data_IF_182821422523
#
_entry.id   IF_182821422523
#
_cell.length_a   1.000
_cell.length_b   1.000
_cell.length_c   1.000
_cell.angle_alpha   90.00
_cell.angle_beta   90.00
_cell.angle_gamma   90.00
#
_symmetry.space_group_name_H-M   'P 1'
#
loop_
_entity.id
_entity.type
_entity.pdbx_description
1 polymer ?
#
# COMPACT_ATOMS: atom_id res chain seq x y z
N UNK A 1 -17.27 87.92 -16.14
CA UNK A 1 -17.77 89.07 -15.42
C UNK A 1 -17.42 89.03 -13.96
N UNK A 2 -16.81 89.82 -13.22
CA UNK A 2 -17.59 90.21 -11.60
C UNK A 2 -16.96 88.99 -10.42
N UNK A 3 -15.58 88.69 -9.65
CA UNK A 3 -15.45 90.01 -8.70
C UNK A 3 -15.98 89.94 -7.30
N UNK A 4 -15.55 89.40 -6.22
CA UNK A 4 -14.69 89.92 -5.46
C UNK A 4 -15.50 89.48 -4.01
N UNK A 5 -13.93 89.17 -3.49
CA UNK A 5 -15.09 88.98 -2.08
C UNK A 5 -13.60 88.15 -0.77
N UNK A 6 -12.17 88.75 -0.40
CA UNK A 6 -11.46 88.74 0.85
C UNK A 6 -12.65 88.89 1.98
N UNK A 7 -12.61 87.73 2.95
CA UNK A 7 -12.32 88.39 4.26
C UNK A 7 -11.40 87.92 5.13
N UNK A 8 -9.91 88.59 5.53
CA UNK A 8 -9.31 88.09 7.16
C UNK A 8 -10.17 87.91 8.19
N UNK A 9 -9.82 87.54 9.51
CA UNK A 9 -9.45 87.61 10.10
C UNK A 9 -9.70 86.38 11.23
N UNK A 10 -8.98 85.57 12.02
CA UNK A 10 -7.74 86.35 13.17
C UNK A 10 -7.22 85.14 13.78
N UNK A 11 -6.35 85.21 14.35
CA UNK A 11 -5.38 84.02 14.92
C UNK A 11 -5.69 83.74 16.17
N UNK A 12 -5.81 82.09 16.25
CA UNK A 12 -5.25 81.89 17.79
C UNK A 12 -4.44 80.96 18.09
N UNK A 13 -3.49 80.94 18.95
CA UNK A 13 -2.02 80.24 19.22
C UNK A 13 -3.09 79.11 19.72
N UNK A 14 -1.87 77.52 19.39
CA UNK A 14 -2.67 76.48 19.86
C UNK A 14 -1.81 76.29 21.16
N UNK A 15 -2.37 75.69 22.59
CA UNK A 15 -1.65 75.02 23.52
C UNK A 15 -0.51 74.15 23.15
N UNK A 16 0.78 73.86 24.48
CA UNK A 16 1.47 73.13 23.83
C UNK A 16 1.34 71.81 23.93
N UNK A 17 2.31 70.84 23.11
CA UNK A 17 1.89 69.49 23.00
C UNK A 17 2.20 68.92 24.26
N UNK A 18 1.17 67.70 24.32
CA UNK A 18 1.58 66.69 25.49
C UNK A 18 2.13 65.57 24.67
N UNK A 19 3.62 65.30 25.40
CA UNK A 19 4.35 64.22 24.18
C UNK A 19 3.46 62.84 24.82
N UNK A 20 2.20 62.32 24.16
CA UNK A 20 2.16 60.89 24.35
C UNK A 20 2.63 59.83 23.46
N UNK A 21 3.20 59.01 24.00
CA UNK A 21 4.96 57.84 23.17
C UNK A 21 3.55 56.72 23.62
N UNK A 22 2.99 56.55 22.47
CA UNK A 22 2.19 55.58 21.75
C UNK A 22 2.74 54.14 21.16
N UNK A 23 3.12 53.69 22.41
CA UNK A 23 3.77 52.14 22.49
C UNK A 23 3.12 51.24 21.47
N UNK A 24 3.96 51.49 19.88
CA UNK A 24 3.03 50.56 18.91
C UNK A 24 4.05 49.25 19.50
N UNK A 25 3.08 47.93 19.96
CA UNK A 25 2.92 47.10 20.13
C UNK A 25 2.25 45.99 18.62
N UNK A 26 3.63 46.05 17.87
CA UNK A 26 3.32 45.13 16.88
C UNK A 26 3.23 43.69 17.42
N UNK A 27 2.46 43.38 17.74
CA UNK A 27 1.69 41.87 17.68
C UNK A 27 2.32 40.79 16.39
N UNK A 28 2.99 40.53 16.22
CA UNK A 28 3.85 39.42 15.26
C UNK A 28 3.10 38.56 14.97
N UNK A 29 1.80 38.23 14.91
CA UNK A 29 1.24 36.74 14.56
C UNK A 29 2.03 36.18 13.62
N UNK A 30 3.14 35.21 14.56
CA UNK A 30 3.99 34.41 13.76
C UNK A 30 2.56 33.31 13.69
N UNK A 31 2.40 33.10 12.67
CA UNK A 31 1.13 31.82 11.93
C UNK A 31 2.33 31.27 11.60
N UNK A 32 2.61 29.90 12.82
CA UNK A 32 3.04 28.66 12.76
C UNK A 32 2.22 27.92 11.80
N UNK A 33 2.56 27.52 10.29
CA UNK A 33 1.90 26.94 9.63
C UNK A 33 3.02 25.74 10.38
N UNK A 34 1.98 24.95 11.14
CA UNK A 34 2.57 23.65 11.49
C UNK A 34 2.44 22.30 10.01
N UNK A 35 3.26 22.75 9.52
CA UNK A 35 3.38 21.54 8.24
C UNK A 35 3.03 20.49 9.41
N UNK A 36 2.39 19.86 9.29
CA UNK A 36 2.28 18.53 9.70
C UNK A 36 3.54 17.62 9.12
N UNK A 37 4.55 17.29 9.56
CA UNK A 37 5.47 16.60 9.30
C UNK A 37 4.81 15.17 9.14
N UNK A 38 4.20 14.59 8.37
CA UNK A 38 3.73 13.26 7.80
C UNK A 38 4.69 12.24 8.84
N UNK A 39 4.62 12.03 9.67
CA UNK A 39 5.42 11.02 10.57
C UNK A 39 4.77 9.61 9.55
N UNK A 40 6.73 9.70 9.24
CA UNK A 40 7.09 8.10 8.27
C UNK A 40 6.44 6.96 9.10
N UNK A 41 5.48 6.56 8.15
CA UNK A 41 4.84 5.44 8.78
C UNK A 41 4.91 4.31 9.62
N UNK A 42 4.97 4.82 10.72
CA UNK A 42 5.93 4.17 12.30
C UNK A 42 4.88 3.02 12.64
N UNK A 43 4.20 1.64 11.27
CA UNK A 43 3.88 0.35 11.63
C UNK A 43 4.22 -0.43 12.43
N UNK A 44 4.24 -0.82 13.94
CA UNK A 44 4.58 -2.17 14.12
C UNK A 44 3.45 -2.78 14.57
N UNK A 45 3.78 -4.31 15.10
CA UNK A 45 3.18 -5.05 15.44
C UNK A 45 2.65 -5.00 16.81
N UNK A 46 3.08 -3.95 17.58
CA UNK A 46 1.73 -3.23 18.77
C UNK A 46 0.43 -2.56 18.18
N UNK A 47 0.48 -1.69 17.22
CA UNK A 47 -0.30 -0.82 16.27
C UNK A 47 -0.79 -1.69 15.78
N UNK A 48 -0.41 -2.74 14.81
CA UNK A 48 -1.26 -3.48 13.77
C UNK A 48 -2.31 -4.46 14.66
N UNK A 49 -1.81 -5.26 15.84
CA UNK A 49 -2.28 -5.75 16.97
C UNK A 49 -3.58 -5.14 17.73
N UNK A 50 -3.29 -3.77 18.09
CA UNK A 50 -4.31 -3.22 18.45
C UNK A 50 -4.95 -2.32 17.67
N UNK A 51 -5.12 -2.31 16.39
CA UNK A 51 -5.72 -1.13 15.44
C UNK A 51 -7.13 -0.90 15.80
N UNK A 52 -7.93 -1.02 16.79
CA UNK A 52 -9.03 -0.65 17.64
C UNK A 52 -8.62 0.67 18.37
N UNK A 53 -8.02 0.99 18.81
CA UNK A 53 -7.22 2.40 19.22
C UNK A 53 -7.34 3.16 18.49
N UNK A 54 -7.03 2.54 16.94
CA UNK A 54 -6.46 3.67 16.12
C UNK A 54 -7.60 3.96 14.84
N UNK A 55 -8.91 3.69 15.42
CA UNK A 55 -9.74 3.14 13.88
C UNK A 55 -9.92 4.14 12.63
N UNK A 56 -9.16 5.49 12.71
CA UNK A 56 -8.91 5.92 11.69
C UNK A 56 -7.74 5.72 11.04
N UNK A 57 -6.77 4.23 10.80
CA UNK A 57 -6.13 4.03 9.99
C UNK A 57 -6.10 2.43 10.02
N UNK A 58 -5.65 2.18 8.81
CA UNK A 58 -5.87 0.71 8.13
C UNK A 58 -4.42 0.39 7.60
N UNK A 59 -4.29 -0.78 8.92
CA UNK A 59 -2.30 -0.59 8.93
C UNK A 59 -1.75 -1.57 8.58
N UNK A 60 -3.00 -2.91 7.76
CA UNK A 60 -2.36 -3.99 7.07
C UNK A 60 -3.64 -4.18 5.76
N UNK A 61 -3.66 -5.28 5.47
CA UNK A 61 -4.16 -5.46 4.25
C UNK A 61 -5.88 -6.04 5.06
N UNK A 62 -5.91 -6.87 6.10
CA UNK A 62 -7.21 -6.93 6.58
C UNK A 62 -7.35 -6.01 7.93
N UNK A 63 -6.88 -4.79 8.03
CA UNK A 63 -6.52 -4.10 9.06
C UNK A 63 -6.11 -4.28 10.27
N UNK A 64 -6.20 -5.34 10.54
CA UNK A 64 -5.25 -6.65 11.54
C UNK A 64 -5.14 -7.21 11.60
N UNK A 65 -4.20 -8.46 12.55
CA UNK A 65 -3.84 -9.28 12.26
C UNK A 65 -4.95 -10.33 12.04
N UNK A 66 -6.22 -10.27 12.29
CA UNK A 66 -7.39 -11.03 12.26
C UNK A 66 -8.01 -10.83 10.90
N UNK A 67 -7.41 -10.39 10.43
CA UNK A 67 -7.61 -9.98 8.97
C UNK A 67 -9.25 -9.93 8.55
N UNK A 68 -10.37 -9.25 9.43
CA UNK A 68 -11.26 -9.35 9.80
C UNK A 68 -11.95 -8.45 8.40
N UNK A 69 -11.45 -7.67 7.76
CA UNK A 69 -11.95 -6.09 7.36
C UNK A 69 -12.95 -5.31 7.94
N UNK A 70 -13.00 -5.41 9.15
CA UNK A 70 -13.86 -4.70 9.73
C UNK A 70 -13.42 -3.20 10.29
N UNK A 71 -14.08 -2.19 10.15
CA UNK A 71 -14.01 -0.54 10.81
C UNK A 71 -14.62 -0.58 11.94
N UNK A 72 -14.25 -0.10 13.07
CA UNK A 72 -15.12 -0.05 14.31
C UNK A 72 -15.40 1.58 14.21
N UNK A 73 -15.34 2.26 12.76
CA UNK A 73 -16.34 3.56 13.00
C UNK A 73 -17.96 3.74 12.49
N UNK A 74 -18.08 4.49 13.59
CA UNK A 74 -19.57 4.41 13.41
C UNK A 74 -19.66 5.71 12.71
N UNK A 75 -19.57 6.66 12.16
CA UNK A 75 -19.93 7.18 11.53
C UNK A 75 -21.03 7.77 10.63
N UNK A 76 -20.94 6.17 9.58
CA UNK A 76 -21.81 6.14 8.23
C UNK A 76 -22.69 5.16 8.79
N UNK A 77 -24.29 5.34 8.99
CA UNK A 77 -25.01 4.03 9.87
C UNK A 77 -25.64 3.64 8.44
N UNK A 78 -26.94 2.98 9.00
CA UNK A 78 -27.64 2.52 7.86
C UNK A 78 -28.88 4.17 7.27
N UNK A 79 -28.97 4.88 8.39
CA UNK A 79 -29.52 6.25 8.48
C UNK A 79 -29.41 7.16 7.42
N UNK A 80 -27.65 7.07 7.49
CA UNK A 80 -27.12 8.53 6.82
C UNK A 80 -26.28 7.48 5.43
N UNK A 81 -26.54 6.78 5.28
CA UNK A 81 -25.48 5.80 4.02
C UNK A 81 -25.78 6.67 2.46
N UNK A 82 -27.29 7.11 2.43
CA UNK A 82 -27.42 7.52 1.43
C UNK A 82 -27.46 9.32 1.01
N UNK A 83 -26.88 9.80 2.17
CA UNK A 83 -26.13 10.69 1.95
C UNK A 83 -24.69 11.05 1.31
N UNK A 84 -24.31 9.85 1.22
CA UNK A 84 -22.67 10.14 1.22
C UNK A 84 -22.15 10.91 -0.42
N UNK A 85 -21.25 11.52 -0.58
CA UNK A 85 -20.92 11.96 -1.94
C UNK A 85 -19.32 11.96 -2.12
N UNK A 86 -19.10 12.36 -3.40
CA UNK A 86 -17.98 11.65 -3.61
C UNK A 86 -16.48 12.55 -2.94
N UNK A 87 -15.85 12.70 -2.17
CA UNK A 87 -14.78 13.56 -1.62
C UNK A 87 -13.41 13.84 -2.65
N UNK A 88 -13.23 13.24 -3.12
CA UNK A 88 -12.13 13.39 -3.88
C UNK A 88 -12.12 12.12 -5.23
N UNK A 89 -11.29 12.35 -5.81
CA UNK A 89 -10.47 11.34 -6.92
C UNK A 89 -9.01 11.60 -7.52
N UNK A 90 -8.42 10.52 -7.18
CA UNK A 90 -7.47 10.28 -8.34
C UNK A 90 -7.20 9.49 -9.38
N UNK A 91 -6.84 10.47 -10.66
CA UNK A 91 -6.59 9.63 -12.06
C UNK A 91 -5.08 9.40 -11.85
N UNK A 92 -5.33 7.47 -12.32
CA UNK A 92 -3.58 6.76 -12.12
C UNK A 92 -3.43 7.15 -13.83
N UNK A 93 -2.17 6.97 -14.17
CA UNK A 93 -1.47 6.86 -15.21
C UNK A 93 -1.51 5.88 -16.16
N UNK A 94 -1.82 4.78 -15.44
CA UNK A 94 -2.24 3.69 -16.64
C UNK A 94 -3.74 3.05 -16.56
N UNK A 95 -3.96 3.15 -17.89
CA UNK A 95 -6.10 2.88 -17.67
C UNK A 95 -6.15 1.00 -18.08
N UNK A 96 -6.15 0.51 -16.92
CA UNK A 96 -5.77 -1.38 -16.42
C UNK A 96 -6.93 -1.19 -15.44
N UNK A 97 -6.94 -2.75 -14.51
CA UNK A 97 -7.24 -3.17 -13.40
C UNK A 97 -6.63 -2.48 -12.31
N UNK A 98 -7.65 -2.37 -11.40
CA UNK A 98 -7.36 -1.80 -10.41
C UNK A 98 -7.59 -2.73 -9.43
N UNK A 99 -6.66 -3.45 -8.18
CA UNK A 99 -7.33 -4.72 -7.37
C UNK A 99 -6.97 -4.19 -5.91
N UNK A 100 -6.00 -3.09 -5.91
CA UNK A 100 -5.61 -2.64 -4.75
C UNK A 100 -6.19 -2.93 -3.15
N UNK A 101 -6.11 -3.17 -2.39
CA UNK A 101 -6.66 -2.84 -0.88
C UNK A 101 -6.04 -1.64 -0.31
N UNK A 102 -6.05 -0.52 0.00
CA UNK A 102 -5.94 0.90 0.27
C UNK A 102 -4.93 0.51 1.62
N UNK A 103 -4.00 0.88 2.24
CA UNK A 103 -3.45 0.84 3.34
C UNK A 103 -3.36 2.50 3.98
N UNK A 104 -4.41 2.78 4.77
CA UNK A 104 -3.72 4.13 5.29
C UNK A 104 -3.51 4.26 6.88
N UNK A 105 -2.37 4.70 6.73
CA UNK A 105 -1.77 5.16 7.95
C UNK A 105 -1.35 6.97 8.22
N UNK A 106 -1.74 7.33 9.37
CA UNK A 106 -1.08 8.16 9.98
C UNK A 106 -1.60 9.49 8.56
N UNK A 107 -2.90 9.60 8.48
CA UNK A 107 -3.32 10.54 7.18
C UNK A 107 -2.56 9.88 5.69
N UNK A 108 -1.89 9.29 5.70
CA UNK A 108 -1.22 9.00 4.17
C UNK A 108 -1.85 7.34 3.91
N UNK A 109 -2.64 7.74 2.41
CA UNK A 109 -3.06 6.16 2.09
C UNK A 109 -1.84 5.76 0.90
N UNK A 110 -1.77 4.53 1.18
CA UNK A 110 -0.17 4.16 -0.16
C UNK A 110 -1.55 2.55 -0.74
N UNK A 111 -1.30 2.76 -1.75
CA UNK A 111 -2.05 2.17 -2.62
C UNK A 111 -1.30 1.84 -3.99
N UNK A 112 -1.76 0.49 -5.05
CA UNK A 112 -1.06 0.43 -6.13
C UNK A 112 -1.81 0.06 -7.58
N UNK A 113 -1.33 1.09 -8.05
CA UNK A 113 -2.05 0.49 -9.55
C UNK A 113 -1.64 -0.54 -10.74
N UNK A 114 -1.72 -0.56 -11.81
CA UNK A 114 -0.75 -1.53 -13.18
C UNK A 114 0.60 -1.26 -12.76
N UNK A 115 1.02 -2.46 -12.97
CA UNK A 115 2.69 -2.63 -12.92
C UNK A 115 3.18 -2.59 -11.84
N UNK A 116 2.53 -2.59 -10.58
CA UNK A 116 3.19 -2.26 -9.42
C UNK A 116 3.75 -0.93 -8.79
N UNK A 117 3.13 -0.43 -9.98
CA UNK A 117 3.42 1.28 -9.56
C UNK A 117 2.56 2.00 -8.05
N UNK A 118 3.01 2.35 -7.28
CA UNK A 118 2.83 2.63 -5.80
C UNK A 118 2.93 4.17 -5.97
N UNK A 119 1.38 4.23 -5.03
CA UNK A 119 1.16 6.04 -4.90
C UNK A 119 0.73 6.19 -3.46
N UNK A 120 1.21 7.31 -2.85
CA UNK A 120 0.98 8.08 -1.32
C UNK A 120 0.15 9.37 -1.83
N UNK A 121 -0.92 9.45 -1.41
CA UNK A 121 -1.81 10.24 -0.96
C UNK A 121 -1.67 10.54 0.01
N UNK A 122 -2.57 11.76 0.06
CA UNK A 122 -3.15 12.71 1.21
C UNK A 122 -4.86 11.70 1.28
N UNK A 123 -4.67 11.18 2.43
CA UNK A 123 -5.96 10.56 2.60
C UNK A 123 -7.71 11.04 2.77
N UNK A 124 -7.20 12.63 2.73
CA UNK A 124 -8.03 13.51 3.05
C UNK A 124 -8.88 14.27 1.87
N UNK A 125 -7.46 14.62 0.78
CA UNK A 125 -7.80 15.75 -0.05
C UNK A 125 -7.47 14.95 -1.32
N UNK A 126 -6.48 14.05 -1.48
CA UNK A 126 -6.61 13.05 -2.55
C UNK A 126 -5.24 13.11 -3.33
N UNK A 127 -4.29 14.42 -2.50
CA UNK A 127 -3.12 15.00 -2.92
C UNK A 127 -2.30 13.50 -3.45
N UNK A 128 -1.42 13.92 -4.54
CA UNK A 128 0.03 13.30 -4.50
C UNK A 128 1.02 13.69 -3.65
N UNK A 129 1.02 12.74 -2.72
CA UNK A 129 2.68 13.18 -2.17
C UNK A 129 3.76 12.87 -2.78
N UNK A 130 3.60 11.39 -3.16
CA UNK A 130 5.10 10.77 -4.09
C UNK A 130 3.92 9.14 -4.87
N UNK A 131 5.22 9.54 -6.07
CA UNK A 131 4.43 8.17 -6.56
C UNK A 131 6.18 7.32 -6.91
N UNK A 132 5.94 5.74 -6.77
CA UNK A 132 6.87 4.88 -7.41
C UNK A 132 6.90 4.19 -8.53
N UNK A 133 7.50 4.04 -9.22
CA UNK A 133 7.11 3.40 -10.59
C UNK A 133 8.41 2.36 -10.35
N UNK A 134 8.09 1.43 -10.15
CA UNK A 134 9.47 0.20 -9.77
C UNK A 134 10.20 -0.54 -10.98
N UNK A 135 9.59 0.36 -12.43
CA UNK A 135 10.41 -0.33 -14.01
C UNK A 135 9.99 -1.67 -14.18
N UNK A 136 8.97 -1.95 -14.14
CA UNK A 136 8.66 -3.84 -14.08
C UNK A 136 8.43 -4.23 -15.44
N UNK A 137 9.14 -5.39 -15.63
CA UNK A 137 9.06 -5.53 -17.06
C UNK A 137 8.02 -5.91 -17.37
N UNK A 138 7.45 -5.35 -18.24
CA UNK A 138 5.73 -5.22 -18.64
C UNK A 138 5.59 -6.18 -19.83
N UNK A 139 6.63 -6.69 -20.34
CA UNK A 139 6.61 -8.12 -20.83
C UNK A 139 5.86 -8.98 -20.58
N UNK A 140 6.15 -9.45 -19.13
CA UNK A 140 5.72 -10.44 -18.13
C UNK A 140 4.04 -10.21 -17.62
N UNK A 141 3.24 -9.34 -18.13
CA UNK A 141 1.72 -9.10 -18.18
C UNK A 141 1.13 -10.43 -18.77
N UNK A 142 2.05 -10.99 -19.74
CA UNK A 142 1.17 -12.06 -20.16
C UNK A 142 1.64 -13.49 -19.55
N UNK A 143 2.66 -13.36 -18.90
CA UNK A 143 2.45 -14.21 -17.74
C UNK A 143 2.09 -14.17 -16.68
N UNK A 144 1.32 -13.21 -16.31
CA UNK A 144 -0.05 -12.79 -15.31
C UNK A 144 -1.21 -13.52 -15.82
N UNK A 145 -1.60 -14.20 -14.60
CA UNK A 145 -3.00 -14.92 -14.49
C UNK A 145 -4.17 -13.83 -14.82
N UNK A 146 -3.93 -12.41 -14.21
CA UNK A 146 -5.23 -11.67 -14.14
C UNK A 146 -4.71 -10.37 -14.36
N UNK A 147 -3.78 -9.99 -15.99
CA UNK A 147 -3.51 -8.99 -15.67
C UNK A 147 -2.48 -8.13 -15.21
N UNK A 148 -2.19 -7.15 -15.68
CA UNK A 148 -0.64 -6.08 -14.75
C UNK A 148 -1.26 -5.96 -13.77
N UNK A 149 -1.89 -6.41 -13.09
CA UNK A 149 -2.90 -5.66 -11.69
C UNK A 149 -1.64 -6.02 -10.51
N UNK A 150 -2.04 -5.10 -9.43
CA UNK A 150 -1.28 -5.59 -7.98
C UNK A 150 -2.10 -5.45 -7.22
N UNK A 151 -2.44 -6.32 -6.36
CA UNK A 151 -3.34 -6.23 -4.50
C UNK A 151 -2.74 -5.65 -3.65
N UNK A 152 -1.87 -4.03 -3.54
CA UNK A 152 -1.49 -3.91 -2.59
C UNK A 152 -0.05 -3.72 -2.06
N UNK A 153 0.58 -3.05 -0.78
CA UNK A 153 1.60 -3.10 -0.04
C UNK A 153 1.55 -3.06 1.22
N UNK A 154 2.58 -3.83 1.72
CA UNK A 154 2.10 -3.57 3.15
C UNK A 154 3.39 -2.30 3.51
N UNK A 155 3.56 -1.91 5.35
CA UNK A 155 3.58 -0.74 5.57
C UNK A 155 4.67 -1.77 7.13
N UNK A 156 5.67 -0.78 7.21
CA UNK A 156 6.38 -1.32 8.59
C UNK A 156 7.58 -0.68 8.77
N UNK A 157 7.44 -0.06 10.07
CA UNK A 157 8.61 1.17 10.51
C UNK A 157 8.99 1.98 9.57
N UNK A 158 8.16 2.63 8.79
CA UNK A 158 8.65 3.95 7.85
C UNK A 158 9.12 3.19 6.63
N UNK A 159 8.75 2.08 6.32
CA UNK A 159 8.80 1.80 4.41
C UNK A 159 7.32 0.88 4.49
N UNK A 160 7.26 1.15 2.75
CA UNK A 160 6.38 0.56 2.08
C UNK A 160 6.93 -0.85 1.33
N UNK A 161 6.03 -1.59 1.35
CA UNK A 161 6.77 -2.97 0.29
C UNK A 161 6.01 -3.26 -0.51
N UNK A 162 6.61 -3.59 -1.16
CA UNK A 162 6.09 -3.96 -3.08
C UNK A 162 6.43 -5.17 -3.67
N UNK A 163 5.09 -5.96 -3.80
CA UNK A 163 5.47 -7.47 -4.99
C UNK A 163 5.35 -6.39 -6.14
N UNK A 164 6.50 -6.81 -7.43
CA UNK A 164 6.65 -6.27 -8.00
C UNK A 164 6.45 -7.70 -9.35
N UNK A 165 5.50 -6.92 -10.39
CA UNK A 165 5.00 -8.11 -11.52
C UNK A 165 6.10 -8.92 -11.76
N UNK A 166 7.25 -8.75 -12.19
CA UNK A 166 8.18 -9.52 -12.43
C UNK A 166 9.10 -9.92 -11.62
N UNK A 167 8.12 -10.57 -10.31
CA UNK A 167 8.99 -11.45 -9.21
C UNK A 167 9.93 -10.91 -8.23
N UNK A 168 10.19 -9.33 -8.25
CA UNK A 168 11.03 -8.72 -7.33
C UNK A 168 9.99 -8.39 -6.57
N UNK A 169 10.56 -8.08 -5.01
CA UNK A 169 10.54 -7.42 -3.65
C UNK A 169 10.94 -6.49 -3.51
N UNK A 170 10.49 -5.15 -3.29
CA UNK A 170 11.06 -4.25 -2.97
C UNK A 170 10.57 -3.19 -1.87
N UNK A 171 11.61 -2.77 -1.01
CA UNK A 171 11.30 -1.59 -0.10
C UNK A 171 11.44 -0.18 -0.53
N UNK A 172 10.93 1.00 0.07
CA UNK A 172 10.59 1.71 -0.67
C UNK A 172 10.33 2.92 0.82
N UNK A 173 10.88 4.12 0.92
CA UNK A 173 10.59 4.97 2.26
C UNK A 173 9.42 5.54 1.96
N UNK A 174 8.70 5.46 3.40
CA UNK A 174 7.85 6.30 3.29
C UNK A 174 7.39 7.50 3.37
N UNK A 175 8.39 7.89 3.09
CA UNK A 175 8.05 9.84 3.62
C UNK A 175 9.07 10.15 2.11
N UNK A 176 9.79 9.51 1.28
CA UNK A 176 10.22 9.71 0.15
C UNK A 176 9.60 9.38 -1.05
N UNK A 177 8.88 8.23 -1.13
CA UNK A 177 9.01 7.54 -2.20
C UNK A 177 10.25 6.79 -2.82
N UNK A 178 11.28 6.73 -2.39
CA UNK A 178 12.74 6.15 -3.01
C UNK A 178 12.64 4.56 -2.46
N UNK A 179 13.87 4.13 -3.45
CA UNK A 179 13.75 3.01 -2.99
C UNK A 179 14.83 2.50 -1.81
N UNK A 180 14.52 1.79 -1.40
CA UNK A 180 15.81 1.42 -0.31
C UNK A 180 16.32 0.06 -0.54
N UNK A 181 15.82 -0.97 -0.65
CA UNK A 181 16.36 -2.09 -1.16
C UNK A 181 15.12 -2.70 -2.17
N UNK A 182 15.80 -3.94 -3.21
CA UNK A 182 15.23 -4.47 -4.42
C UNK A 182 15.88 -6.00 -4.28
N UNK A 183 15.25 -7.05 -4.27
CA UNK A 183 15.62 -8.46 -4.34
C UNK A 183 14.69 -9.11 -5.18
N UNK A 184 15.37 -9.91 -6.10
CA UNK A 184 14.87 -10.69 -6.92
C UNK A 184 14.14 -12.64 -6.20
N UNK A 185 13.21 -12.34 -5.97
CA UNK A 185 12.18 -13.91 -5.23
C UNK A 185 12.38 -14.50 -6.00
N UNK A 186 12.10 -14.99 -7.48
CA UNK A 186 12.19 -15.87 -8.30
C UNK A 186 13.16 -16.79 -8.08
N UNK A 187 12.67 -18.44 -8.07
CA UNK A 187 13.58 -19.95 -7.74
C UNK A 187 13.92 -19.75 -8.83
N UNK A 188 13.68 -19.70 -10.33
CA UNK A 188 14.02 -19.82 -11.55
C UNK A 188 14.10 -19.01 -12.59
N UNK A 189 14.37 -17.80 -12.53
CA UNK A 189 14.52 -16.71 -13.39
C UNK A 189 14.10 -17.04 -14.80
N UNK A 190 14.60 -18.26 -15.64
CA UNK A 190 13.77 -18.66 -17.19
C UNK A 190 12.29 -18.62 -17.33
N UNK A 191 11.99 -18.85 -16.16
CA UNK A 191 10.22 -18.97 -15.44
C UNK A 191 9.38 -18.27 -15.19
N UNK A 192 8.17 -18.27 -15.21
CA UNK A 192 7.29 -17.18 -15.31
C UNK A 192 6.68 -17.11 -14.16
N UNK A 193 7.05 -17.16 -12.83
CA UNK A 193 7.55 -16.25 -11.50
C UNK A 193 6.99 -14.78 -11.89
N UNK A 194 5.65 -14.47 -11.42
CA UNK A 194 4.96 -12.82 -11.46
C UNK A 194 4.85 -12.62 -9.89
N UNK A 195 4.30 -11.83 -9.51
CA UNK A 195 4.19 -11.33 -7.86
C UNK A 195 2.41 -10.20 -8.41
N UNK A 196 1.15 -10.34 -7.69
CA UNK A 196 0.40 -9.55 -8.19
C UNK A 196 -0.08 -9.25 -7.02
N UNK A 197 0.03 -10.47 -5.86
CA UNK A 197 -0.62 -9.75 -4.25
C UNK A 197 0.23 -9.51 -3.69
N UNK A 198 -0.37 -8.86 -2.58
CA UNK A 198 0.35 -7.77 -1.28
C UNK A 198 0.85 -8.31 -0.24
N UNK A 199 1.80 -7.89 0.07
CA UNK A 199 2.94 -8.45 0.76
C UNK A 199 2.02 -8.74 2.80
N UNK A 200 2.65 -9.28 3.38
CA UNK A 200 2.25 -9.03 4.40
C UNK A 200 3.36 -8.85 5.66
N UNK A 201 3.40 -8.41 6.52
CA UNK A 201 4.16 -7.89 7.72
C UNK A 201 4.32 -8.54 9.06
N UNK A 202 5.29 -9.72 9.56
CA UNK A 202 5.06 -10.33 10.79
C UNK A 202 6.23 -10.05 11.20
N UNK A 203 6.63 -9.83 12.59
CA UNK A 203 7.64 -9.70 13.31
C UNK A 203 9.27 -9.31 12.56
N UNK A 204 8.67 -7.82 11.82
CA UNK A 204 10.66 -7.81 11.10
C UNK A 204 10.08 -8.11 9.78
N UNK A 205 9.41 -9.76 9.26
CA UNK A 205 9.50 -10.16 8.06
C UNK A 205 8.50 -9.53 7.49
N UNK A 206 8.94 -9.89 6.20
CA UNK A 206 7.89 -9.48 4.98
C UNK A 206 7.99 -10.77 4.15
N UNK A 207 6.58 -11.20 4.20
CA UNK A 207 6.15 -12.45 3.93
C UNK A 207 5.52 -12.42 2.36
N UNK A 208 5.82 -13.21 1.56
CA UNK A 208 5.16 -12.89 0.53
C UNK A 208 5.05 -14.06 -0.46
N UNK A 209 4.01 -14.51 -1.54
CA UNK A 209 4.43 -16.15 -2.38
C UNK A 209 4.49 -15.39 -4.00
N UNK A 210 3.91 -16.72 -5.20
CA UNK A 210 4.34 -15.73 -6.56
C UNK A 210 3.15 -16.60 -6.95
N UNK A 211 3.02 -15.80 -8.35
CA UNK A 211 1.87 -16.15 -8.99
C UNK A 211 2.43 -17.25 -9.99
N UNK A 212 1.85 -17.76 -11.19
CA UNK A 212 2.28 -18.43 -12.53
C UNK A 212 2.12 -20.20 -12.07
N UNK A 213 1.64 -20.40 -11.06
CA UNK A 213 1.03 -21.94 -11.11
C UNK A 213 0.32 -22.71 -12.49
N UNK A 214 -0.29 -21.57 -12.94
CA UNK A 214 -0.98 -22.05 -14.54
C UNK A 214 0.49 -22.25 -15.79
N UNK A 215 1.21 -21.53 -15.36
CA UNK A 215 2.73 -21.48 -16.37
C UNK A 215 3.75 -22.76 -15.80
N UNK A 216 3.20 -23.47 -15.04
CA UNK A 216 4.09 -25.02 -14.81
C UNK A 216 5.48 -24.32 -13.86
N UNK A 217 5.36 -23.02 -12.84
CA UNK A 217 6.51 -22.71 -11.92
C UNK A 217 5.84 -23.29 -10.62
N UNK A 218 7.03 -23.50 -10.05
CA UNK A 218 6.27 -24.01 -8.34
C UNK A 218 6.52 -23.27 -7.46
N UNK A 219 4.99 -23.25 -6.41
CA UNK A 219 4.79 -22.38 -5.59
C UNK A 219 5.32 -22.27 -4.32
N UNK A 220 5.81 -21.21 -3.66
CA UNK A 220 5.99 -20.76 -2.43
C UNK A 220 5.88 -19.47 -2.04
N UNK A 221 6.31 -19.77 -0.87
CA UNK A 221 5.69 -18.57 0.49
C UNK A 221 7.80 -18.34 1.08
N UNK A 222 7.98 -16.81 1.18
CA UNK A 222 9.28 -17.01 1.62
C UNK A 222 9.04 -15.67 2.33
N UNK A 223 9.99 -15.33 3.28
CA UNK A 223 9.95 -14.66 4.00
C UNK A 223 11.19 -13.78 3.92
N UNK A 224 11.08 -12.19 3.58
CA UNK A 224 12.73 -11.65 3.33
C UNK A 224 12.78 -10.50 5.12
N UNK A 225 13.78 -10.24 5.55
CA UNK A 225 14.21 -9.06 6.58
C UNK A 225 13.41 -7.89 6.44
N UNK A 226 12.42 -7.62 7.01
CA UNK A 226 12.08 -5.99 6.92
C UNK A 226 13.11 -4.71 6.37
N UNK A 227 14.05 -5.00 6.99
CA UNK A 227 15.21 -4.05 6.81
C UNK A 227 16.16 -4.59 5.97
N UNK A 228 16.77 -5.43 5.62
CA UNK A 228 17.93 -5.49 4.63
C UNK A 228 17.57 -6.55 3.31
N UNK A 229 16.56 -6.68 3.36
CA UNK A 229 15.45 -7.71 2.11
C UNK A 229 16.40 -9.01 2.07
N UNK A 230 17.09 -9.78 3.24
CA UNK A 230 18.07 -10.67 2.96
C UNK A 230 16.74 -11.72 3.19
N UNK A 231 16.89 -12.94 2.87
CA UNK A 231 15.65 -13.79 2.41
C UNK A 231 16.44 -14.38 3.99
N UNK A 232 15.08 -15.07 4.85
CA UNK A 232 15.46 -15.33 6.04
C UNK A 232 14.68 -16.88 6.29
N UNK A 233 13.74 -17.06 5.29
CA UNK A 233 13.37 -18.61 4.73
C UNK A 233 12.48 -18.82 3.71
N UNK A 234 12.08 -19.41 3.15
CA UNK A 234 11.77 -20.67 2.00
C UNK A 234 10.70 -21.43 2.32
N UNK A 235 9.30 -21.69 1.97
CA UNK A 235 8.47 -22.66 2.28
C UNK A 235 7.87 -22.79 0.32
N UNK A 236 8.38 -23.85 -0.07
CA UNK A 236 7.18 -24.87 -1.10
C UNK A 236 6.32 -25.29 -0.96
N UNK A 237 4.95 -24.71 -1.27
CA UNK A 237 3.90 -25.05 -1.53
C UNK A 237 3.57 -26.34 -2.26
N UNK A 238 4.54 -26.41 -2.92
CA UNK A 238 4.48 -28.22 -3.84
C UNK A 238 5.57 -28.66 -3.56
N UNK A 239 5.83 -30.19 -3.11
CA UNK A 239 6.93 -31.15 -2.76
C UNK A 239 7.50 -30.59 -4.23
N UNK A 240 8.90 -30.65 -3.43
CA UNK A 240 10.05 -31.16 -5.27
C UNK A 240 10.12 -32.65 -5.03
N UNK A 241 10.84 -32.73 -5.79
CA UNK A 241 11.71 -34.43 -5.73
C UNK A 241 12.51 -34.71 -4.62
N UNK A 242 12.26 -35.85 -3.77
CA UNK A 242 12.79 -36.03 -2.40
C UNK A 242 14.31 -36.30 -2.46
N UNK A 243 14.99 -36.83 -3.83
CA UNK A 243 16.20 -37.00 -4.09
C UNK A 243 17.36 -35.79 -3.98
N UNK A 244 16.81 -34.66 -5.04
CA UNK A 244 17.14 -33.28 -4.99
C UNK A 244 17.02 -32.38 -3.72
N UNK A 245 16.24 -32.75 -3.12
CA UNK A 245 15.51 -31.77 -1.76
C UNK A 245 15.64 -32.70 -0.39
N UNK A 246 16.48 -33.01 0.07
CA UNK A 246 16.68 -33.71 1.69
C UNK A 246 15.63 -33.36 2.81
N UNK A 247 15.26 -31.88 2.63
CA UNK A 247 14.51 -31.57 3.44
C UNK A 247 12.86 -31.58 3.09
N UNK A 248 12.80 -32.11 1.95
CA UNK A 248 11.52 -32.50 1.96
C UNK A 248 11.01 -33.99 2.22
N UNK A 249 11.79 -34.10 3.12
CA UNK A 249 11.55 -35.72 4.39
C UNK A 249 10.69 -35.75 5.16
N UNK A 250 10.36 -34.35 6.14
CA UNK A 250 10.40 -33.86 6.98
C UNK A 250 8.27 -33.85 6.68
N UNK A 251 8.35 -33.75 5.58
CA UNK A 251 6.89 -33.50 4.96
C UNK A 251 5.98 -34.54 4.61
N UNK A 252 6.53 -35.91 3.54
CA UNK A 252 6.49 -37.17 3.95
C UNK A 252 6.20 -38.20 5.06
N UNK A 253 6.74 -37.76 6.15
CA UNK A 253 6.49 -38.50 7.53
C UNK A 253 5.29 -37.90 8.25
N UNK A 254 4.60 -37.10 7.34
CA UNK A 254 3.11 -36.67 8.19
C UNK A 254 1.46 -37.42 7.45
N UNK A 255 2.50 -37.76 6.09
CA UNK A 255 1.49 -38.69 5.30
C UNK A 255 1.11 -40.10 5.92
N UNK A 256 -0.32 -40.10 6.01
CA UNK A 256 -0.93 -41.57 6.72
C UNK A 256 -0.51 -42.65 5.70
N UNK A 257 0.14 -43.36 5.85
CA UNK A 257 -0.07 -44.92 4.88
C UNK A 257 -1.69 -44.93 4.73
N UNK A 258 -1.43 -45.15 2.98
CA UNK A 258 -2.88 -45.30 2.43
C UNK A 258 -3.26 -44.44 1.03
N UNK A 259 -2.31 -43.03 1.16
CA UNK A 259 -3.16 -41.70 0.71
C UNK A 259 -2.06 -41.42 -0.91
N UNK A 260 -2.60 -42.65 -1.71
CA UNK A 260 -1.87 -42.01 -3.13
C UNK A 260 -1.87 -40.91 -3.95
N UNK A 261 -1.45 -39.97 -3.64
CA UNK A 261 -1.69 -38.43 -4.29
C UNK A 261 -1.93 -38.64 -6.17
N UNK A 262 -2.85 -38.32 -7.20
CA UNK A 262 -2.52 -38.92 -8.18
C UNK A 262 -1.45 -37.88 -8.52
N UNK A 263 -0.69 -38.43 -9.58
CA UNK A 263 0.51 -37.61 -10.09
C UNK A 263 -0.11 -36.60 -11.07
N UNK A 264 0.54 -35.44 -11.10
CA UNK A 264 -0.07 -34.47 -11.58
C UNK A 264 0.10 -34.43 -13.50
N UNK A 265 1.14 -35.23 -13.74
CA UNK A 265 1.63 -35.70 -15.23
C UNK A 265 0.33 -37.03 -16.08
N UNK A 266 -0.78 -37.15 -15.21
CA UNK A 266 -1.83 -37.59 -16.00
C UNK A 266 -3.53 -37.00 -15.87
N UNK A 267 -2.97 -35.52 -15.84
CA UNK A 267 -4.17 -34.20 -16.12
C UNK A 267 -3.94 -34.30 -17.54
N UNK A 268 -3.01 -34.14 -18.28
CA UNK A 268 -2.40 -34.13 -20.00
C UNK A 268 -3.47 -35.11 -20.68
N UNK A 269 -4.04 -36.04 -20.39
CA UNK A 269 -4.53 -36.95 -21.52
C UNK A 269 -5.95 -37.48 -20.86
N UNK A 270 -6.98 -36.86 -21.04
CA UNK A 270 -8.46 -37.35 -21.04
C UNK A 270 -8.51 -37.33 -22.47
N UNK A 271 -9.25 -38.85 -23.10
CA UNK A 271 -9.78 -38.77 -24.31
C UNK A 271 -11.00 -37.84 -24.50
N UNK A 272 -11.55 -37.07 -25.56
CA UNK A 272 -12.25 -37.09 -26.01
C UNK A 272 -14.01 -37.64 -26.21
N UNK A 273 -14.75 -37.21 -24.77
CA UNK A 273 -16.05 -38.36 -25.08
C UNK A 273 -16.58 -38.61 -23.82
N UNK A 274 -16.59 -38.19 -22.74
CA UNK A 274 -17.15 -38.77 -21.41
C UNK A 274 -17.94 -37.51 -21.04
N UNK A 275 -19.22 -37.64 -20.88
CA UNK A 275 -19.70 -36.63 -20.37
C UNK A 275 -20.11 -36.28 -18.86
N UNK A 276 -19.52 -35.25 -18.59
CA UNK A 276 -20.27 -33.89 -17.68
C UNK A 276 -21.09 -35.07 -16.34
N UNK A 277 -20.61 -34.91 -15.41
CA UNK A 277 -21.96 -35.65 -14.29
C UNK A 277 -22.90 -34.60 -14.10
N UNK A 278 -24.00 -34.40 -14.46
CA UNK A 278 -25.20 -33.85 -14.03
C UNK A 278 -25.34 -33.77 -12.31
N UNK A 279 -25.29 -32.67 -11.59
CA UNK A 279 -25.49 -32.27 -10.55
C UNK A 279 -26.94 -32.21 -10.20
N UNK A 280 -27.53 -32.72 -9.16
CA UNK A 280 -28.97 -32.82 -9.13
C UNK A 280 -29.24 -31.23 -8.16
N UNK A 281 -30.67 -30.87 -8.72
CA UNK A 281 -30.70 -29.76 -7.79
C UNK A 281 -31.20 -30.04 -6.62
#
# INVERSE_FOLDING_TARGET
>A
MNRTGLQRCGGAEPPPAASFVKSLFTVLALSAACSSVALAADVDGKRIANADAEPGNWMSHGRDYGEQRYSPLKNITAENVDELGLAWSYKLDIDRGVEATPIVVDGVMYTTGPFSIVYALDARSGELIWKYDPQSDRSRAGEACCDAINRGVAVWKGKVYVGVLDGRLEAIDAKTGERVWSVDTRNDKARSYTITGAPRVVNGKVVIGNGGAEFGVRGYVTAYDAETGDQAWRFFTVPGDPVSQPKARAWRSRRRPGTVAPSLSRAAAAPPGTPSPTIPN
#
